data_IF_874190687909
#
_entry.id   IF_874190687909
#
_cell.length_a   1.000
_cell.length_b   1.000
_cell.length_c   1.000
_cell.angle_alpha   90.00
_cell.angle_beta   90.00
_cell.angle_gamma   90.00
#
_symmetry.space_group_name_H-M   'P 1'
#
loop_
_entity.id
_entity.type
_entity.pdbx_description
1 polymer ?
#
# COMPACT_ATOMS: atom_id res chain seq x y z
N UNK A 1 60.96 30.08 -26.59
CA UNK A 1 59.67 30.15 -25.32
C UNK A 1 58.48 29.86 -25.70
N UNK A 2 57.93 29.05 -25.63
CA UNK A 2 57.04 28.44 -24.19
C UNK A 2 55.51 29.31 -24.24
N UNK A 3 54.40 28.65 -24.67
CA UNK A 3 54.27 27.30 -24.05
C UNK A 3 52.73 26.86 -24.58
N UNK A 4 52.37 25.57 -24.59
CA UNK A 4 51.41 24.49 -24.53
C UNK A 4 50.20 24.80 -23.82
N UNK A 5 48.87 24.21 -24.51
CA UNK A 5 48.06 23.53 -24.22
C UNK A 5 46.87 24.36 -23.31
N UNK A 6 45.47 23.82 -23.86
CA UNK A 6 44.25 24.34 -23.02
C UNK A 6 42.86 23.88 -23.69
N UNK A 7 42.20 23.24 -24.00
CA UNK A 7 40.57 22.87 -24.37
C UNK A 7 39.77 23.29 -22.91
N UNK A 8 38.98 24.09 -23.45
CA UNK A 8 38.20 23.73 -22.81
C UNK A 8 36.46 24.19 -23.21
N UNK A 9 35.43 22.91 -23.31
CA UNK A 9 34.24 23.30 -23.78
C UNK A 9 33.21 24.03 -22.56
N UNK A 10 32.57 24.73 -23.56
CA UNK A 10 31.11 25.67 -22.61
C UNK A 10 30.06 25.12 -23.10
N UNK A 11 29.96 23.99 -22.82
CA UNK A 11 28.28 23.48 -23.07
C UNK A 11 27.48 23.96 -21.79
N UNK A 12 25.96 23.97 -22.01
CA UNK A 12 24.85 24.33 -20.95
C UNK A 12 24.65 25.70 -19.95
N UNK A 13 24.10 26.16 -20.24
CA UNK A 13 22.52 25.96 -20.06
C UNK A 13 21.03 26.35 -19.89
N UNK A 14 20.33 25.33 -20.90
CA UNK A 14 19.14 25.78 -21.13
C UNK A 14 18.37 25.72 -19.61
N UNK A 15 17.12 26.46 -19.11
CA UNK A 15 16.30 26.13 -18.11
C UNK A 15 15.28 24.96 -18.60
N UNK A 16 15.81 23.80 -17.77
CA UNK A 16 15.11 22.46 -18.16
C UNK A 16 13.52 23.06 -17.63
N UNK A 17 12.65 22.91 -17.98
CA UNK A 17 10.94 22.94 -17.76
C UNK A 17 11.10 21.83 -16.58
N UNK A 18 10.22 22.57 -16.10
CA UNK A 18 9.97 21.35 -14.57
C UNK A 18 8.87 20.73 -15.73
N UNK A 19 9.04 19.15 -15.57
CA UNK A 19 8.08 18.64 -16.11
C UNK A 19 7.07 18.02 -15.21
N UNK A 20 6.01 18.55 -15.50
CA UNK A 20 4.24 18.33 -15.04
C UNK A 20 3.72 17.30 -14.89
N UNK A 21 3.36 17.38 -13.50
CA UNK A 21 2.86 15.77 -12.84
C UNK A 21 2.40 14.99 -13.94
N UNK A 22 2.63 13.64 -14.20
CA UNK A 22 2.52 12.60 -14.81
C UNK A 22 0.89 12.18 -14.42
N UNK A 23 -0.44 12.22 -14.89
CA UNK A 23 -1.60 12.41 -14.85
C UNK A 23 -1.42 10.61 -15.29
N UNK A 24 -1.09 9.89 -14.42
CA UNK A 24 -1.61 8.36 -15.01
C UNK A 24 -3.14 8.25 -14.09
N UNK A 25 -3.16 7.48 -15.00
CA UNK A 25 -4.67 6.99 -15.60
C UNK A 25 -5.06 6.15 -13.71
N UNK A 26 -5.29 7.57 -13.25
CA UNK A 26 -5.96 6.76 -11.65
C UNK A 26 -7.54 6.70 -11.12
N UNK A 27 -7.66 6.15 -12.84
CA UNK A 27 -9.50 5.49 -12.58
C UNK A 27 -9.43 3.82 -12.29
N UNK A 28 -8.67 3.64 -11.41
CA UNK A 28 -9.29 1.88 -11.09
C UNK A 28 -10.58 1.47 -10.48
N UNK A 29 -11.67 0.99 -10.77
CA UNK A 29 -13.09 0.78 -10.60
C UNK A 29 -13.60 -0.49 -9.90
N UNK A 30 -12.19 -1.64 -9.79
CA UNK A 30 -12.15 -2.43 -8.88
C UNK A 30 -10.92 -3.13 -8.13
N UNK A 31 -10.55 -3.93 -7.03
CA UNK A 31 -9.32 -3.87 -6.67
C UNK A 31 -8.97 -5.05 -7.57
N UNK A 32 -9.12 -5.60 -8.56
CA UNK A 32 -8.16 -6.29 -9.55
C UNK A 32 -7.41 -5.56 -10.37
N UNK A 33 -8.26 -4.21 -10.33
CA UNK A 33 -7.49 -2.92 -11.40
C UNK A 33 -6.71 -2.29 -10.74
N UNK A 34 -6.83 -2.10 -9.39
CA UNK A 34 -5.99 -1.71 -8.83
C UNK A 34 -4.29 -2.66 -8.43
N UNK A 35 -4.85 -3.44 -8.70
CA UNK A 35 -3.43 -4.86 -7.78
C UNK A 35 -2.98 -4.97 -9.60
N UNK A 36 -3.56 -4.84 -10.53
CA UNK A 36 -2.83 -4.91 -11.58
C UNK A 36 -2.00 -3.34 -11.97
N UNK A 37 -2.69 -2.36 -11.45
CA UNK A 37 -1.87 -0.96 -11.48
C UNK A 37 -0.62 -1.24 -11.30
N UNK A 38 0.81 -0.87 -12.49
CA UNK A 38 2.11 -1.27 -11.73
C UNK A 38 2.63 -0.03 -10.49
N UNK A 39 1.93 1.16 -10.34
CA UNK A 39 2.27 2.29 -9.70
C UNK A 39 1.45 1.67 -8.01
N UNK A 40 -0.30 1.23 -8.04
CA UNK A 40 -0.75 0.92 -6.70
C UNK A 40 -0.46 0.05 -6.35
N UNK A 41 -0.39 -1.04 -7.31
CA UNK A 41 0.10 -2.60 -7.05
C UNK A 41 1.37 -2.66 -6.60
N UNK A 42 1.97 -1.77 -7.21
CA UNK A 42 3.35 -1.97 -6.46
C UNK A 42 3.24 -1.46 -4.88
N UNK A 43 2.50 -0.20 -4.48
CA UNK A 43 1.96 0.68 -3.15
C UNK A 43 1.59 -0.35 -2.47
N UNK A 44 0.76 -1.40 -2.91
CA UNK A 44 0.20 -2.45 -1.86
C UNK A 44 0.63 -3.50 -1.46
N UNK A 45 1.95 -3.60 -2.54
CA UNK A 45 2.66 -5.04 -1.95
C UNK A 45 3.46 -4.57 -1.46
N UNK A 46 4.08 -2.96 -0.97
CA UNK A 46 4.71 -2.50 -0.32
C UNK A 46 4.17 -2.47 1.16
N UNK A 47 3.27 -2.00 1.30
CA UNK A 47 2.39 -2.06 2.43
C UNK A 47 2.05 -3.09 3.26
N UNK A 48 2.07 -4.21 2.22
CA UNK A 48 1.95 -5.96 2.82
C UNK A 48 2.99 -6.43 3.37
N UNK A 49 4.30 -5.73 2.51
CA UNK A 49 5.55 -6.19 2.85
C UNK A 49 6.04 -5.31 4.12
N UNK A 50 5.38 -4.11 4.71
CA UNK A 50 5.53 -3.66 5.98
C UNK A 50 4.82 -4.30 6.98
N UNK A 51 3.75 -4.84 6.69
CA UNK A 51 2.75 -5.70 7.75
C UNK A 51 3.11 -6.71 8.31
N UNK A 52 3.97 -7.30 7.32
CA UNK A 52 4.87 -8.58 7.22
C UNK A 52 6.10 -8.26 8.13
N UNK A 53 7.11 -7.46 7.85
CA UNK A 53 8.12 -6.79 9.37
C UNK A 53 8.28 -6.00 9.59
N UNK A 54 6.96 -5.40 10.11
CA UNK A 54 6.85 -4.25 11.17
C UNK A 54 7.93 -4.95 12.52
N UNK A 55 7.83 -5.60 12.79
CA UNK A 55 8.22 -6.26 14.05
C UNK A 55 9.85 -6.76 13.93
N UNK A 56 10.14 -6.65 12.65
CA UNK A 56 11.87 -6.83 12.46
C UNK A 56 12.77 -6.03 11.60
N UNK A 57 11.78 -5.20 10.77
CA UNK A 57 12.41 -3.68 10.11
C UNK A 57 11.93 -2.64 10.45
N UNK A 58 12.88 -2.12 11.41
CA UNK A 58 12.69 -0.64 11.93
C UNK A 58 11.78 0.43 11.02
N UNK A 59 12.51 -0.02 9.80
CA UNK A 59 12.29 1.22 8.49
C UNK A 59 10.60 1.10 8.22
N UNK A 60 10.36 -0.76 8.21
CA UNK A 60 8.76 -0.79 7.85
C UNK A 60 8.10 -0.21 9.24
N UNK A 61 7.92 -0.49 10.16
CA UNK A 61 7.72 0.13 11.62
C UNK A 61 7.35 1.57 11.32
N UNK A 62 8.45 2.28 11.09
CA UNK A 62 8.27 3.29 10.99
C UNK A 62 7.11 4.08 9.88
N UNK A 63 7.38 3.45 8.52
CA UNK A 63 6.32 3.84 7.70
C UNK A 63 4.95 3.42 7.97
N UNK A 64 4.20 2.57 8.69
CA UNK A 64 3.31 2.04 8.98
C UNK A 64 2.60 3.10 10.31
N UNK A 65 3.81 3.46 11.17
CA UNK A 65 3.13 4.50 12.48
C UNK A 65 3.40 5.86 11.96
N UNK A 66 3.94 6.03 10.50
CA UNK A 66 3.53 7.52 10.30
C UNK A 66 1.90 7.91 9.35
N UNK A 67 1.77 6.46 9.22
CA UNK A 67 -0.06 6.68 7.96
C UNK A 67 -1.37 7.44 9.37
N UNK A 68 -1.81 8.36 9.10
CA UNK A 68 -3.25 8.59 9.53
C UNK A 68 -4.75 8.52 9.34
N UNK A 69 -4.57 7.41 8.29
CA UNK A 69 -5.49 6.81 7.43
C UNK A 69 -5.89 5.37 8.45
N UNK A 70 -7.06 4.50 9.37
CA UNK A 70 -7.22 3.95 10.07
C UNK A 70 -6.80 2.87 9.59
N UNK A 71 -6.94 2.54 8.74
CA UNK A 71 -6.61 1.40 7.19
C UNK A 71 -5.55 1.37 6.60
N UNK A 72 -4.46 2.18 7.14
CA UNK A 72 -3.02 2.59 6.80
C UNK A 72 -2.75 3.34 5.18
N UNK A 73 -4.11 3.36 4.69
CA UNK A 73 -4.19 3.80 3.21
C UNK A 73 -4.17 5.40 2.94
N UNK A 74 -3.24 5.60 3.29
CA UNK A 74 -2.61 6.67 3.23
C UNK A 74 -1.25 6.98 3.19
N UNK A 75 -0.53 8.77 3.25
CA UNK A 75 0.59 8.54 3.38
C UNK A 75 1.12 7.56 4.31
N UNK A 76 2.39 7.60 3.89
CA UNK A 76 3.50 7.35 3.06
C UNK A 76 3.47 7.03 1.95
N UNK A 77 2.63 5.53 1.62
CA UNK A 77 2.42 4.69 0.69
C UNK A 77 1.94 5.40 -0.59
N UNK A 78 0.43 6.08 0.21
CA UNK A 78 -0.46 6.88 -1.00
C UNK A 78 -0.48 8.33 -0.82
N UNK A 79 -0.66 8.82 -1.89
CA UNK A 79 -1.08 10.27 -1.80
C UNK A 79 -2.32 10.16 -1.53
N UNK A 80 -3.26 10.97 -1.33
CA UNK A 80 -4.50 11.41 -1.27
C UNK A 80 -5.64 11.08 -2.06
N UNK A 81 -5.38 11.77 -3.51
CA UNK A 81 -5.94 10.66 -4.68
C UNK A 81 -5.75 9.34 -4.93
N UNK A 82 -4.17 8.94 -5.01
CA UNK A 82 -3.92 7.42 -4.67
C UNK A 82 -4.85 6.41 -3.50
N UNK A 83 -5.37 7.24 -2.81
CA UNK A 83 -5.80 6.27 -1.57
C UNK A 83 -7.29 6.11 -1.82
N UNK A 84 -7.59 7.69 -2.25
CA UNK A 84 -9.02 7.54 -2.47
C UNK A 84 -9.61 6.20 -3.61
N UNK A 85 -8.66 6.12 -4.84
CA UNK A 85 -9.13 5.11 -5.76
C UNK A 85 -8.85 3.76 -5.04
N UNK A 86 -7.90 3.77 -4.18
CA UNK A 86 -7.58 2.70 -3.43
C UNK A 86 -9.12 1.94 -2.00
N UNK A 87 -9.51 3.21 -1.85
CA UNK A 87 -10.52 3.34 -0.82
C UNK A 87 -11.85 2.76 -1.68
N UNK A 88 -12.18 3.29 -2.59
CA UNK A 88 -13.37 3.41 -3.63
C UNK A 88 -13.42 2.11 -4.46
N UNK A 89 -12.26 1.35 -4.59
CA UNK A 89 -12.53 0.20 -5.47
C UNK A 89 -13.50 -0.66 -4.97
N UNK A 90 -14.04 -1.66 -5.78
CA UNK A 90 -15.27 -2.06 -5.76
C UNK A 90 -14.67 -3.62 -5.44
N UNK A 91 -14.95 -4.20 -4.49
CA UNK A 91 -14.59 -5.99 -4.40
C UNK A 91 -15.02 -6.49 -5.41
N UNK A 92 -14.76 -7.16 -6.62
CA UNK A 92 -15.31 -8.23 -7.40
C UNK A 92 -15.09 -9.96 -6.94
N UNK A 93 -14.25 -9.85 -5.97
CA UNK A 93 -14.48 -11.70 -5.70
C UNK A 93 -14.61 -11.69 -3.90
N UNK A 94 -15.40 -12.70 -3.91
CA UNK A 94 -15.11 -12.96 -2.12
C UNK A 94 -13.81 -13.27 -1.46
N UNK A 95 -13.31 -12.23 -0.47
CA UNK A 95 -11.95 -12.80 -0.24
C UNK A 95 -12.08 -14.07 0.95
N UNK A 96 -10.52 -14.76 0.69
CA UNK A 96 -10.60 -15.61 1.58
C UNK A 96 -10.40 -15.59 2.91
N UNK A 97 -11.18 -15.33 4.04
CA UNK A 97 -10.86 -14.67 4.97
C UNK A 97 -10.78 -15.42 6.16
N UNK A 98 -10.49 -16.87 5.89
CA UNK A 98 -10.36 -17.75 6.84
C UNK A 98 -9.21 -17.76 7.90
N UNK A 99 -8.41 -16.74 7.76
CA UNK A 99 -7.66 -16.11 8.69
C UNK A 99 -7.50 -14.88 9.43
N UNK A 100 -8.88 -14.24 9.84
CA UNK A 100 -8.62 -13.68 10.63
C UNK A 100 -8.93 -14.26 12.21
N UNK A 101 -7.92 -13.72 12.79
CA UNK A 101 -7.77 -14.50 14.56
C UNK A 101 -8.82 -13.68 14.96
N UNK A 102 -10.01 -14.53 15.51
CA UNK A 102 -11.05 -13.69 16.45
C UNK A 102 -12.70 -13.90 15.81
N UNK A 103 -12.84 -14.47 14.88
CA UNK A 103 -14.14 -14.74 14.25
C UNK A 103 -15.01 -15.54 14.32
N UNK A 104 -15.18 -16.07 16.15
CA UNK A 104 -16.20 -16.90 16.63
C UNK A 104 -17.24 -16.41 16.12
N UNK A 105 -17.92 -14.57 16.36
CA UNK A 105 -18.98 -14.12 16.19
C UNK A 105 -18.98 -13.29 15.01
N UNK A 106 -18.22 -13.13 13.56
CA UNK A 106 -19.25 -12.23 13.05
C UNK A 106 -19.56 -12.93 12.00
N UNK A 107 -20.96 -12.49 12.05
CA UNK A 107 -22.04 -12.73 11.08
C UNK A 107 -21.85 -11.94 9.80
N UNK A 108 -20.49 -10.98 9.82
CA UNK A 108 -20.30 -10.45 7.80
C UNK A 108 -19.63 -12.01 7.12
N UNK A 109 -21.09 -12.42 6.28
CA UNK A 109 -20.66 -13.29 5.25
C UNK A 109 -19.79 -12.54 4.42
N UNK A 110 -18.26 -13.22 4.05
CA UNK A 110 -17.86 -12.85 3.23
C UNK A 110 -18.00 -12.57 1.51
N UNK A 111 -19.92 -13.05 1.60
CA UNK A 111 -20.44 -12.72 0.54
C UNK A 111 -21.17 -10.93 0.54
N UNK A 112 -21.32 -10.42 1.69
CA UNK A 112 -21.68 -9.43 2.07
C UNK A 112 -20.78 -7.97 1.79
N UNK A 113 -19.74 -8.81 1.42
CA UNK A 113 -18.97 -7.50 1.37
C UNK A 113 -18.29 -7.39 -0.15
N UNK A 114 -18.83 -8.09 -0.94
CA UNK A 114 -19.02 -8.24 -2.50
C UNK A 114 -19.70 -7.16 -3.21
N UNK A 115 -18.94 -6.40 -4.21
CA UNK A 115 -19.81 -4.91 -4.37
C UNK A 115 -19.58 -3.78 -3.91
N UNK A 116 -19.14 -4.06 -2.63
CA UNK A 116 -18.86 -2.52 -1.75
C UNK A 116 -17.83 -2.39 -2.09
N UNK A 117 -17.09 -0.82 -2.18
CA UNK A 117 -16.17 -0.35 -1.63
C UNK A 117 -15.02 -0.50 -0.29
N UNK A 118 -13.46 -0.86 -0.74
CA UNK A 118 -12.52 -1.23 0.05
C UNK A 118 -12.96 -0.84 1.28
N UNK A 119 -12.95 0.62 1.41
CA UNK A 119 -13.29 1.29 2.51
C UNK A 119 -14.59 0.53 3.76
N UNK A 120 -15.58 0.60 2.88
CA UNK A 120 -16.84 -0.06 3.71
C UNK A 120 -16.45 -1.51 3.91
N UNK A 121 -15.63 -2.25 3.10
CA UNK A 121 -15.75 -3.64 3.11
C UNK A 121 -14.78 -3.95 4.71
N UNK A 122 -13.82 -3.19 4.73
CA UNK A 122 -12.98 -3.25 5.63
C UNK A 122 -13.52 -2.52 7.17
N UNK A 123 -14.50 -1.22 7.07
CA UNK A 123 -15.45 -0.81 8.08
C UNK A 123 -15.99 -2.14 8.52
N UNK A 124 -16.35 -3.01 7.37
CA UNK A 124 -17.33 -4.12 8.06
C UNK A 124 -16.49 -5.25 8.83
N UNK A 125 -15.26 -5.58 8.55
CA UNK A 125 -14.34 -6.39 8.75
C UNK A 125 -13.89 -6.08 10.12
N UNK A 126 -13.83 -5.23 10.05
CA UNK A 126 -12.84 -4.22 11.29
C UNK A 126 -13.78 -3.56 12.40
N UNK A 127 -15.17 -3.54 11.98
CA UNK A 127 -15.85 -2.88 13.22
C UNK A 127 -16.21 -3.82 14.43
N UNK A 128 -15.70 -5.11 14.67
CA UNK A 128 -15.91 -5.64 16.07
C UNK A 128 -14.62 -5.69 16.56
N UNK A 129 -13.43 -5.29 15.69
CA UNK A 129 -12.22 -4.92 16.05
C UNK A 129 -11.87 -3.43 16.86
N UNK A 130 -12.36 -2.40 15.51
CA UNK A 130 -12.35 -1.20 16.27
C UNK A 130 -12.77 -0.51 17.54
N UNK A 131 -14.08 -1.24 17.72
CA UNK A 131 -14.66 -0.95 19.19
C UNK A 131 -13.73 -1.11 20.41
N UNK A 132 -13.45 -1.99 20.43
CA UNK A 132 -12.16 -2.69 21.56
C UNK A 132 -11.51 -1.68 21.94
N UNK A 133 -10.50 -1.11 21.03
CA UNK A 133 -9.47 -0.45 20.63
C UNK A 133 -9.90 1.19 21.04
N UNK A 134 -10.78 1.48 20.46
CA UNK A 134 -11.32 3.07 20.00
C UNK A 134 -11.23 3.60 21.78
N UNK A 135 -11.30 2.95 22.83
CA UNK A 135 -10.91 2.97 24.35
C UNK A 135 -9.80 2.76 24.72
N UNK A 136 -8.98 2.70 24.05
CA UNK A 136 -7.35 2.76 24.57
C UNK A 136 -6.61 3.44 23.83
N UNK A 137 -7.35 4.18 22.96
CA UNK A 137 -6.61 5.14 22.62
C UNK A 137 -5.46 5.17 21.31
N UNK A 138 -5.07 3.73 20.81
CA UNK A 138 -4.83 3.84 19.87
C UNK A 138 -5.73 2.93 18.74
N UNK A 139 -6.56 3.93 17.65
CA UNK A 139 -7.28 2.75 17.06
C UNK A 139 -7.16 1.93 15.57
N UNK A 140 -5.78 1.64 15.92
CA UNK A 140 -5.51 1.09 14.48
C UNK A 140 -6.02 -0.64 14.64
N UNK A 141 -6.24 -1.01 14.04
CA UNK A 141 -6.48 -2.80 14.10
C UNK A 141 -5.43 -3.64 14.12
N UNK A 142 -5.49 -4.55 15.00
CA UNK A 142 -4.50 -5.06 15.46
C UNK A 142 -2.90 -5.31 15.65
N UNK A 143 -1.90 -6.31 16.15
CA UNK A 143 -0.72 -6.35 15.51
C UNK A 143 -0.37 -6.57 14.07
N UNK A 144 0.37 -5.50 13.04
CA UNK A 144 0.28 -5.50 11.85
C UNK A 144 0.43 -6.65 11.18
N UNK A 145 1.19 -7.69 11.61
CA UNK A 145 1.06 -8.91 11.01
C UNK A 145 -0.07 -9.80 10.77
N UNK A 146 -1.50 -9.72 11.01
CA UNK A 146 -2.75 -10.17 11.18
C UNK A 146 -3.25 -9.38 9.45
N UNK A 147 -2.65 -8.19 9.51
CA UNK A 147 -3.34 -7.49 7.92
C UNK A 147 -2.47 -7.39 6.78
N UNK A 148 -1.44 -8.01 6.81
CA UNK A 148 -1.36 -9.00 5.84
C UNK A 148 -2.10 -10.13 4.96
N UNK A 149 -2.03 -11.19 5.20
CA UNK A 149 -2.97 -11.86 4.23
C UNK A 149 -4.73 -11.38 4.56
N UNK A 150 -5.35 -10.27 4.77
CA UNK A 150 -6.51 -9.51 4.83
C UNK A 150 -6.35 -8.83 3.68
N UNK A 151 -5.23 -7.79 3.47
CA UNK A 151 -4.96 -6.82 2.51
C UNK A 151 -4.67 -7.92 0.76
N UNK A 152 -3.78 -9.04 1.27
CA UNK A 152 -3.58 -9.63 0.29
C UNK A 152 -4.87 -10.32 -0.15
N UNK A 153 -5.81 -10.82 0.55
CA UNK A 153 -7.03 -11.56 0.07
C UNK A 153 -8.02 -10.68 -0.33
N UNK A 154 -8.09 -9.33 -0.11
CA UNK A 154 -8.77 -8.22 -0.36
C UNK A 154 -8.77 -7.68 -1.86
N UNK A 155 -6.88 -7.52 -2.33
CA UNK A 155 -6.64 -7.27 -3.78
C UNK A 155 -5.96 -8.47 -4.39
N UNK A 156 -6.12 -9.49 -4.39
CA UNK A 156 -6.14 -10.86 -4.93
C UNK A 156 -4.54 -11.27 -4.91
N UNK A 157 -3.87 -10.42 -4.56
CA UNK A 157 -2.19 -10.17 -4.00
C UNK A 157 -1.91 -11.78 -3.51
N UNK A 158 -1.31 -12.55 -4.11
CA UNK A 158 -0.78 -13.53 -3.94
C UNK A 158 0.51 -13.42 -2.55
N UNK A 159 0.78 -14.44 -1.62
CA UNK A 159 1.35 -13.91 -1.05
C UNK A 159 3.57 -14.39 -1.80
N UNK A 160 3.55 -15.05 -2.67
CA UNK A 160 4.89 -15.15 -3.28
C UNK A 160 5.12 -14.35 -4.13
N UNK A 161 4.26 -13.32 -4.48
CA UNK A 161 4.55 -11.72 -4.47
C UNK A 161 5.32 -11.24 -4.24
N UNK A 162 5.03 -10.94 -2.62
CA UNK A 162 5.93 -10.51 -1.37
C UNK A 162 7.21 -10.72 -1.67
N UNK A 163 7.38 -12.22 -1.85
CA UNK A 163 8.47 -12.87 -1.62
C UNK A 163 9.42 -12.72 -3.43
N UNK A 164 8.71 -12.28 -4.11
CA UNK A 164 9.44 -12.07 -5.24
C UNK A 164 11.09 -11.29 -5.53
N UNK A 165 11.49 -12.15 -5.94
CA UNK A 165 13.49 -11.65 -6.09
C UNK A 165 13.09 -9.99 -6.61
N UNK A 166 12.28 -9.77 -8.11
CA UNK A 166 13.02 -8.87 -8.62
C UNK A 166 11.62 -7.11 -7.35
N UNK A 167 10.71 -8.01 -6.98
CA UNK A 167 10.29 -7.03 -6.23
C UNK A 167 11.17 -7.00 -5.05
N UNK A 168 11.38 -7.88 -4.11
CA UNK A 168 12.61 -7.08 -3.04
C UNK A 168 13.95 -6.68 -3.67
N UNK A 169 14.13 -6.89 -4.98
CA UNK A 169 14.98 -5.85 -5.45
C UNK A 169 15.10 -4.40 -5.75
N UNK A 170 13.54 -4.47 -6.12
CA UNK A 170 13.26 -3.35 -6.27
C UNK A 170 12.82 -2.49 -4.96
N UNK A 171 12.61 -2.95 -3.62
CA UNK A 171 12.49 -2.61 -2.42
C UNK A 171 14.04 -1.47 -1.94
N UNK A 172 14.94 -2.67 -2.05
CA UNK A 172 16.33 -2.60 -2.12
C UNK A 172 16.97 -0.92 -2.58
N UNK A 173 16.91 -1.28 -3.81
CA UNK A 173 16.95 -0.36 -4.59
C UNK A 173 16.49 1.20 -4.33
N UNK A 174 14.97 1.49 -3.84
CA UNK A 174 14.24 2.37 -2.71
C UNK A 174 14.63 2.33 -1.68
N UNK A 175 15.63 1.89 -0.90
CA UNK A 175 16.18 1.89 0.67
C UNK A 175 14.93 1.55 1.48
N UNK A 176 13.86 0.96 0.72
CA UNK A 176 12.58 0.22 1.57
C UNK A 176 12.61 -1.15 2.35
N UNK A 177 14.05 -1.37 2.56
CA UNK A 177 14.34 -2.93 2.69
C UNK A 177 15.44 -3.25 2.93
#
# INVERSE_FOLDING_TARGET
MAGKRGKKSTKSSSPQLASAPQSTNILAQSTSEVASNPVLGYKLRVLIHDFLHATTDPAAAHRLNSTTDEYYISAPYFTPDEAAVVQNATLESVPSLGHVPGGDDQDASAADLLSKPVREALGILFSGFLDKRRASGDARPCGPHHLAPLYAALFGIAPEEIQDAKFLGRLRRNGLS
#
